data_IF_465908907922
#
_entry.id   IF_465908907922
#
_cell.length_a   1.000
_cell.length_b   1.000
_cell.length_c   1.000
_cell.angle_alpha   90.00
_cell.angle_beta   90.00
_cell.angle_gamma   90.00
#
_symmetry.space_group_name_H-M   'P 1'
#
loop_
_entity.id
_entity.type
_entity.pdbx_description
1 polymer ?
#
# COMPACT_ATOMS: atom_id res chain seq x y z
N UNK A 1 -32.21 -12.55 -6.46
CA UNK A 1 -31.14 -12.96 -5.73
C UNK A 1 -30.78 -11.71 -4.97
N UNK A 2 -30.34 -11.22 -3.84
CA UNK A 2 -29.98 -9.83 -3.02
C UNK A 2 -28.97 -9.16 -3.92
N UNK A 3 -28.96 -7.68 -4.37
CA UNK A 3 -27.87 -6.87 -4.66
C UNK A 3 -27.74 -5.69 -4.37
N UNK A 4 -26.34 -5.93 -3.74
CA UNK A 4 -25.96 -4.51 -2.79
C UNK A 4 -26.24 -3.19 -3.47
N UNK A 5 -26.35 -2.08 -2.39
CA UNK A 5 -26.99 -0.61 -2.44
C UNK A 5 -25.96 0.13 -3.52
N UNK A 6 -24.73 -0.59 -3.62
CA UNK A 6 -23.68 0.33 -4.05
C UNK A 6 -23.82 0.77 -5.82
N UNK A 7 -23.76 1.92 -5.78
CA UNK A 7 -23.69 2.61 -7.24
C UNK A 7 -22.93 2.01 -8.39
N UNK A 8 -22.60 1.43 -9.36
CA UNK A 8 -21.84 1.03 -10.28
C UNK A 8 -21.25 -0.32 -9.88
N UNK A 9 -21.76 -1.23 -8.54
CA UNK A 9 -21.84 -2.71 -8.50
C UNK A 9 -22.77 -3.24 -9.55
N UNK A 10 -21.91 -4.08 -9.82
CA UNK A 10 -22.36 -5.08 -11.03
C UNK A 10 -22.70 -6.97 -10.54
N UNK A 11 -21.74 -6.84 -9.55
CA UNK A 11 -21.70 -8.16 -8.98
C UNK A 11 -22.97 -8.48 -7.90
N UNK A 12 -22.81 -9.97 -7.96
CA UNK A 12 -24.10 -10.12 -7.05
C UNK A 12 -23.67 -10.84 -5.70
N UNK A 13 -24.25 -9.50 -4.42
CA UNK A 13 -23.66 -9.88 -3.16
C UNK A 13 -24.61 -9.11 -2.32
N UNK A 14 -24.92 -9.87 -1.16
CA UNK A 14 -25.94 -8.62 -0.70
C UNK A 14 -25.51 -7.05 0.39
N UNK A 15 -24.63 -6.91 0.93
CA UNK A 15 -23.74 -6.21 1.20
C UNK A 15 -22.33 -5.33 0.40
N UNK A 16 -22.45 -4.13 0.28
CA UNK A 16 -20.97 -3.72 -0.34
C UNK A 16 -19.94 -2.95 0.39
N UNK A 17 -18.54 -3.88 0.77
CA UNK A 17 -17.71 -3.89 1.50
C UNK A 17 -16.53 -2.83 0.58
N UNK A 18 -16.73 -1.99 1.15
CA UNK A 18 -15.50 -0.24 0.87
C UNK A 18 -14.53 -0.64 0.97
N UNK A 19 -13.36 -1.07 0.58
CA UNK A 19 -11.95 -0.98 0.60
C UNK A 19 -11.10 0.08 0.96
N UNK A 20 -11.72 1.39 0.70
CA UNK A 20 -10.88 2.28 1.01
C UNK A 20 -11.32 3.43 2.64
N UNK A 21 -12.98 3.25 2.83
CA UNK A 21 -13.16 3.68 4.13
C UNK A 21 -13.50 2.49 5.47
N UNK A 22 -13.54 1.20 4.77
CA UNK A 22 -14.41 0.30 5.31
C UNK A 22 -14.97 -0.11 5.55
N UNK A 23 -16.09 1.06 4.93
CA UNK A 23 -17.68 0.76 5.27
C UNK A 23 -17.94 -0.54 4.81
N UNK A 24 -18.71 -1.36 5.63
CA UNK A 24 -19.26 -2.85 5.33
C UNK A 24 -20.41 -2.76 4.46
N UNK A 25 -21.51 -1.98 4.04
CA UNK A 25 -22.49 -2.06 3.84
C UNK A 25 -22.80 -0.73 2.90
N UNK A 26 -22.10 -0.19 2.00
CA UNK A 26 -21.18 1.04 1.12
C UNK A 26 -22.58 1.17 0.23
N UNK A 27 -23.30 2.64 -0.18
CA UNK A 27 -23.65 2.61 -1.08
C UNK A 27 -23.00 3.18 -2.40
N UNK A 28 -21.62 2.89 -1.99
CA UNK A 28 -20.62 3.32 -3.72
C UNK A 28 -19.64 2.49 -3.79
N UNK A 29 -19.19 2.19 -4.95
CA UNK A 29 -17.95 0.72 -5.09
C UNK A 29 -16.44 2.24 -4.53
N UNK A 30 -15.64 1.07 -3.86
CA UNK A 30 -14.23 2.02 -4.10
C UNK A 30 -13.90 3.16 -4.89
N UNK A 31 -14.08 2.57 -6.41
CA UNK A 31 -13.40 4.14 -7.45
C UNK A 31 -14.18 5.47 -6.72
N UNK A 32 -15.50 5.10 -6.55
CA UNK A 32 -16.15 6.80 -6.23
C UNK A 32 -15.99 7.01 -4.91
N UNK A 33 -15.57 6.21 -3.85
CA UNK A 33 -15.60 6.43 -2.30
C UNK A 33 -14.81 7.92 -2.25
N UNK A 34 -15.59 9.01 -0.95
CA UNK A 34 -15.06 9.62 -0.93
C UNK A 34 -14.29 10.01 -0.36
N UNK A 35 -13.37 9.26 0.04
CA UNK A 35 -11.92 9.45 0.74
C UNK A 35 -10.75 9.20 -0.34
N UNK A 36 -11.32 9.05 -1.26
CA UNK A 36 -10.54 8.22 -2.52
C UNK A 36 -9.03 9.66 -2.53
N UNK A 37 -9.79 10.40 -2.68
CA UNK A 37 -8.48 11.85 -2.76
C UNK A 37 -7.66 11.77 -1.85
N UNK A 38 -7.55 11.04 -0.41
CA UNK A 38 -7.06 11.19 0.77
C UNK A 38 -6.95 9.80 1.93
N UNK A 39 -6.94 8.80 0.75
CA UNK A 39 -7.09 7.18 1.76
C UNK A 39 -5.43 7.12 1.73
N UNK A 40 -5.45 6.19 3.26
CA UNK A 40 -4.84 5.58 3.91
C UNK A 40 -3.96 3.91 2.95
N UNK A 41 -3.01 3.96 2.33
CA UNK A 41 -2.90 2.72 1.78
C UNK A 41 -1.31 2.10 2.10
N UNK A 42 -0.94 1.02 2.04
CA UNK A 42 0.16 0.43 2.49
C UNK A 42 1.37 0.02 0.99
N UNK A 43 2.59 0.12 1.08
CA UNK A 43 3.19 -0.16 0.15
C UNK A 43 4.63 -0.95 1.20
N UNK A 44 4.51 -2.45 0.57
CA UNK A 44 5.51 -3.27 1.29
C UNK A 44 6.86 -3.68 0.45
N UNK A 45 7.89 -3.11 1.09
CA UNK A 45 8.94 -3.01 -0.03
C UNK A 45 9.93 -4.21 0.82
N UNK A 46 11.47 -4.10 0.14
CA UNK A 46 12.40 -4.59 0.77
C UNK A 46 13.04 -3.47 1.59
N UNK A 47 13.59 -3.86 2.71
CA UNK A 47 14.80 -3.29 3.76
C UNK A 47 15.78 -2.07 2.77
N UNK A 48 16.64 -2.87 2.02
CA UNK A 48 17.17 -2.37 0.62
C UNK A 48 16.53 -1.61 -0.03
N UNK A 49 15.80 -1.10 -0.64
CA UNK A 49 14.98 -0.28 -0.92
C UNK A 49 14.55 0.95 0.08
N UNK A 50 14.51 0.97 1.12
CA UNK A 50 14.15 2.02 2.32
C UNK A 50 14.96 3.17 1.82
N UNK A 51 16.25 2.81 1.69
CA UNK A 51 17.35 4.54 2.09
C UNK A 51 16.99 5.37 0.76
N UNK A 52 16.80 4.30 -0.20
CA UNK A 52 16.61 5.65 -1.67
C UNK A 52 14.82 6.18 -1.04
N UNK A 53 14.04 5.27 -1.11
CA UNK A 53 12.53 5.78 -0.63
C UNK A 53 12.63 6.72 0.28
N UNK A 54 13.23 7.30 1.35
CA UNK A 54 13.04 7.92 2.37
C UNK A 54 14.19 9.32 2.18
N UNK A 55 15.18 9.33 0.90
CA UNK A 55 15.18 10.31 0.11
C UNK A 55 14.72 10.56 -0.93
N UNK A 56 14.32 10.02 -2.18
CA UNK A 56 13.79 10.54 -3.08
C UNK A 56 12.10 10.49 -3.24
N UNK A 57 11.54 9.57 -2.17
CA UNK A 57 9.95 9.15 -2.27
C UNK A 57 10.10 8.07 -2.96
N UNK A 58 8.87 7.37 -3.27
CA UNK A 58 8.25 6.39 -4.29
C UNK A 58 8.58 6.84 -5.56
N UNK A 59 9.03 5.80 -6.44
CA UNK A 59 8.87 6.15 -7.55
C UNK A 59 8.39 5.15 -8.62
N UNK A 60 7.80 5.48 -9.77
CA UNK A 60 7.26 5.21 -11.04
C UNK A 60 7.88 3.59 -11.11
N UNK A 61 7.17 2.48 -11.07
CA UNK A 61 8.09 0.80 -11.54
C UNK A 61 7.58 1.46 -13.01
N UNK A 62 8.47 0.69 -14.24
CA UNK A 62 8.23 0.24 -15.59
C UNK A 62 7.49 -0.57 -16.03
N UNK A 63 7.13 -1.39 -14.67
CA UNK A 63 6.55 -2.89 -14.59
C UNK A 63 5.56 -2.90 -13.63
N UNK A 64 4.10 -3.25 -14.51
CA UNK A 64 3.29 -4.24 -13.48
C UNK A 64 2.09 -4.66 -13.67
N UNK A 65 1.28 -5.81 -12.94
CA UNK A 65 0.07 -6.33 -13.55
C UNK A 65 -0.87 -5.21 -13.97
N UNK A 66 -0.61 -3.71 -13.55
CA UNK A 66 -1.55 -3.14 -14.15
C UNK A 66 -0.80 -1.89 -14.98
N UNK A 67 0.09 -2.32 -15.15
CA UNK A 67 1.33 -1.51 -15.49
C UNK A 67 2.05 -0.65 -15.04
N UNK A 68 2.52 0.75 -15.87
CA UNK A 68 3.81 1.28 -15.21
C UNK A 68 3.18 2.24 -13.98
N UNK A 69 3.55 2.25 -12.87
CA UNK A 69 3.20 2.80 -11.58
C UNK A 69 3.52 2.46 -10.33
N UNK A 70 2.99 3.32 -9.84
CA UNK A 70 3.49 3.46 -7.72
C UNK A 70 2.19 2.03 -7.50
N UNK A 71 2.58 0.94 -6.69
CA UNK A 71 1.38 0.21 -5.76
C UNK A 71 1.46 0.15 -4.70
N UNK A 72 0.05 -0.20 -4.42
CA UNK A 72 -0.53 -0.04 -3.07
C UNK A 72 -1.36 -0.83 -2.97
N UNK A 73 -1.12 -1.68 -1.76
CA UNK A 73 -2.77 -2.44 -1.48
C UNK A 73 -3.05 -1.77 -0.10
N UNK A 74 -4.07 -2.29 0.68
CA UNK A 74 -4.67 -1.95 1.85
C UNK A 74 -3.55 -2.28 3.21
N UNK A 75 -3.58 -1.87 4.61
CA UNK A 75 -2.16 -2.03 5.40
C UNK A 75 -2.30 -3.64 5.61
N UNK A 76 -2.80 -4.16 6.12
CA UNK A 76 -2.77 -5.63 6.11
C UNK A 76 -2.16 -6.33 5.22
N UNK A 77 -2.70 -6.21 3.97
CA UNK A 77 -2.30 -6.81 2.63
C UNK A 77 -0.71 -6.28 2.56
N UNK A 78 -0.70 -5.41 2.58
CA UNK A 78 0.93 -4.38 2.18
C UNK A 78 2.26 -4.88 3.35
N UNK A 79 1.32 -4.82 4.61
CA UNK A 79 2.34 -6.08 5.85
C UNK A 79 2.75 -7.33 5.99
N UNK A 80 2.03 -7.84 4.92
CA UNK A 80 2.20 -9.70 4.21
C UNK A 80 2.86 -9.42 3.53
N UNK A 81 2.85 -8.72 2.24
CA UNK A 81 4.00 -8.29 1.30
C UNK A 81 5.30 -8.34 1.90
N UNK A 82 5.19 -7.43 2.59
CA UNK A 82 6.83 -6.48 3.20
C UNK A 82 7.33 -7.62 3.68
N UNK A 83 6.75 -8.71 4.80
CA UNK A 83 7.15 -9.68 5.33
C UNK A 83 8.26 -10.60 4.46
N UNK A 84 7.18 -10.87 3.49
CA UNK A 84 7.10 -11.86 2.21
C UNK A 84 8.25 -11.16 1.97
N UNK A 85 8.93 -10.28 1.51
CA UNK A 85 10.17 -9.52 0.58
C UNK A 85 11.17 -9.42 1.35
N UNK A 86 11.17 -9.63 2.61
CA UNK A 86 11.99 -9.33 3.45
C UNK A 86 12.56 -10.75 4.55
N UNK A 87 11.95 -12.10 3.53
CA UNK A 87 13.10 -13.35 4.62
C UNK A 87 13.98 -13.01 5.23
N UNK A 88 13.89 -13.23 6.78
CA UNK A 88 15.58 -13.61 7.14
C UNK A 88 15.56 -12.11 7.95
N UNK A 89 14.86 -10.68 7.46
CA UNK A 89 15.09 -9.42 7.37
C UNK A 89 13.66 -8.49 8.03
N UNK A 90 13.81 -7.32 8.63
CA UNK A 90 12.78 -6.65 9.35
C UNK A 90 11.60 -6.30 8.36
N UNK A 91 10.45 -6.64 8.60
CA UNK A 91 9.17 -5.89 7.92
C UNK A 91 9.23 -4.43 7.20
N UNK A 92 8.72 -4.10 5.90
CA UNK A 92 9.18 -2.45 6.00
C UNK A 92 7.87 -2.49 5.45
N UNK A 93 6.95 -1.61 5.72
CA UNK A 93 5.94 -1.22 5.49
C UNK A 93 5.76 1.01 5.50
N UNK A 94 5.76 0.83 4.37
CA UNK A 94 5.14 2.68 3.87
C UNK A 94 3.34 2.57 4.43
N UNK A 95 3.13 3.51 5.14
CA UNK A 95 2.05 4.26 5.00
C UNK A 95 1.86 5.65 4.32
N UNK A 96 0.89 5.81 3.24
CA UNK A 96 0.97 6.73 1.82
C UNK A 96 -0.30 7.27 2.24
N UNK A 97 -0.76 8.23 1.96
CA UNK A 97 -1.92 9.37 1.86
C UNK A 97 -1.76 9.40 0.10
N UNK A 98 -2.72 8.72 -0.43
CA UNK A 98 -2.87 8.36 -2.07
C UNK A 98 -4.05 9.01 -2.30
N UNK A 99 -3.50 10.14 -3.55
CA UNK A 99 -4.80 10.77 -3.85
C UNK A 99 -4.97 9.95 -5.25
N UNK A 100 -6.19 9.05 -5.78
CA UNK A 100 -6.61 8.18 -6.65
C UNK A 100 -7.74 8.96 -7.74
N UNK A 101 -7.87 10.31 -7.19
CA UNK A 101 -8.38 10.71 -8.24
C UNK A 101 -9.39 10.25 -9.16
N UNK A 102 -9.47 9.85 -10.77
CA UNK A 102 -10.04 9.41 -11.19
C UNK A 102 -9.98 7.59 -11.67
N UNK A 103 -10.53 7.67 -11.32
CA UNK A 103 -9.75 5.76 -11.00
C UNK A 103 -10.76 4.71 -12.01
N UNK A 104 -9.58 4.21 -12.75
CA UNK A 104 -10.15 2.54 -13.69
C UNK A 104 -9.96 1.75 -12.38
N UNK A 105 -11.68 1.14 -12.73
CA UNK A 105 -11.97 -0.29 -11.95
C UNK A 105 -11.43 -0.82 -13.32
N UNK A 106 -10.90 -2.38 -12.77
CA UNK A 106 -10.68 -3.52 -13.78
C UNK A 106 -11.52 -4.52 -13.30
N UNK A 107 -12.67 -5.49 -14.02
CA UNK A 107 -12.92 -6.53 -13.80
C UNK A 107 -12.17 -7.70 -13.37
N UNK A 108 -12.91 -8.57 -12.12
CA UNK A 108 -12.21 -9.23 -11.62
C UNK A 108 -10.53 -9.54 -11.68
N UNK A 109 -9.87 -10.64 -12.13
CA UNK A 109 -8.48 -10.97 -11.93
C UNK A 109 -7.86 -10.07 -13.76
N UNK A 110 -8.87 -9.14 -14.71
CA UNK A 110 -8.09 -8.83 -15.70
C UNK A 110 -6.90 -8.30 -15.30
N UNK A 111 -5.87 -8.30 -16.02
CA UNK A 111 -4.69 -6.93 -16.52
C UNK A 111 -4.40 -6.25 -17.10
N UNK A 112 -3.91 -5.41 -17.29
CA UNK A 112 -3.16 -4.12 -18.00
C UNK A 112 -1.89 -3.66 -17.60
N UNK A 113 -1.08 -4.73 -18.42
CA UNK A 113 0.20 -4.31 -18.31
C UNK A 113 0.86 -3.33 -19.09
N UNK A 114 -0.04 -2.82 -20.19
CA UNK A 114 0.70 -1.93 -21.01
C UNK A 114 -0.20 -0.53 -20.07
N UNK A 115 -0.72 -0.84 -19.46
CA UNK A 115 -0.84 0.61 -18.53
C UNK A 115 -1.87 1.97 -19.55
N UNK A 116 -2.63 0.86 -20.20
CA UNK A 116 -3.52 1.91 -21.24
C UNK A 116 -4.87 2.69 -20.51
N UNK A 117 -5.28 2.35 -19.50
CA UNK A 117 -5.76 3.17 -18.68
C UNK A 117 -5.05 4.81 -17.96
N UNK A 118 -4.09 5.04 -18.27
CA UNK A 118 -2.90 6.40 -18.12
C UNK A 118 -3.70 6.89 -18.51
N UNK A 119 -3.64 7.07 -19.84
CA UNK A 119 -4.44 8.07 -20.61
C UNK A 119 -5.86 8.95 -20.37
N UNK A 120 -6.31 8.39 -19.84
CA UNK A 120 -7.81 8.52 -19.20
C UNK A 120 -7.81 8.58 -17.66
N UNK A 121 -7.27 7.96 -17.05
CA UNK A 121 -7.72 8.29 -15.28
C UNK A 121 -6.11 8.08 -14.74
N UNK A 122 -6.52 9.05 -13.52
CA UNK A 122 -5.16 9.09 -12.52
C UNK A 122 -4.78 7.59 -11.55
N UNK A 123 -5.81 6.92 -11.45
CA UNK A 123 -5.36 5.80 -11.00
C UNK A 123 -5.86 4.75 -11.48
N UNK A 124 -6.00 3.39 -11.21
CA UNK A 124 -6.55 1.82 -11.62
C UNK A 124 -6.18 1.17 -10.47
N UNK A 125 -7.57 0.30 -10.46
CA UNK A 125 -7.24 -0.95 -9.61
C UNK A 125 -8.13 -1.97 -9.42
N UNK A 126 -7.70 -3.53 -9.07
CA UNK A 126 -7.81 -4.82 -9.47
C UNK A 126 -8.29 -5.75 -8.27
N UNK A 127 -8.27 -7.09 -9.35
CA UNK A 127 -7.92 -7.99 -7.70
C UNK A 127 -6.60 -8.50 -8.30
N UNK A 128 -5.26 -8.38 -7.64
CA UNK A 128 -4.32 -9.64 -8.09
C UNK A 128 -4.69 -10.50 -7.18
N UNK A 129 -4.35 -11.99 -7.98
CA UNK A 129 -4.22 -13.58 -7.96
C UNK A 129 -3.60 -13.49 -6.62
N UNK A 130 -3.43 -14.76 -5.81
CA UNK A 130 -2.48 -14.83 -4.56
C UNK A 130 -1.42 -14.57 -5.56
N UNK A 131 -0.33 -14.08 -4.13
CA UNK A 131 0.87 -13.59 -4.17
C UNK A 131 1.54 -13.37 -3.04
N UNK A 132 2.94 -12.70 -2.77
CA UNK A 132 3.29 -12.03 -2.04
C UNK A 132 2.83 -12.53 -0.38
N UNK A 133 3.38 -13.95 -0.22
CA UNK A 133 2.96 -14.43 1.03
C UNK A 133 1.20 -14.41 1.51
N UNK A 134 0.24 -14.44 0.15
CA UNK A 134 -1.31 -14.58 0.50
C UNK A 134 -1.50 -15.77 -0.36
N UNK A 135 -2.46 -16.32 0.18
CA UNK A 135 -2.90 -17.73 -0.83
C UNK A 135 -4.41 -17.24 -0.92
N UNK A 136 -4.83 -16.06 -0.86
CA UNK A 136 -6.26 -15.52 -1.48
C UNK A 136 -5.71 -14.23 -2.20
N UNK A 137 -6.69 -14.15 -3.45
CA UNK A 137 -6.90 -12.99 -4.26
C UNK A 137 -6.60 -11.81 -2.87
N UNK A 138 -6.06 -10.34 -3.52
CA UNK A 138 -6.65 -8.89 -2.82
C UNK A 138 -6.08 -8.09 -3.87
N UNK A 139 -7.46 -6.88 -3.28
CA UNK A 139 -7.51 -5.82 -4.56
C UNK A 139 -5.93 -4.94 -3.87
N UNK A 140 -5.31 -4.81 -5.32
CA UNK A 140 -4.21 -3.89 -6.01
C UNK A 140 -4.46 -2.39 -6.15
N UNK A 141 -4.03 -1.46 -6.09
CA UNK A 141 -4.10 -0.08 -6.66
C UNK A 141 -3.00 -0.24 -7.17
N UNK A 142 -3.32 1.41 -7.95
CA UNK A 142 -1.95 1.85 -8.88
C UNK A 142 -1.92 3.10 -9.40
N UNK A 143 -1.03 4.00 -8.69
CA UNK A 143 -0.80 5.49 -9.32
C UNK A 143 -0.21 5.53 -10.45
N UNK A 144 -0.43 6.73 -11.18
CA UNK A 144 0.56 7.46 -12.12
C UNK A 144 1.65 8.41 -12.06
N UNK A 145 1.77 8.42 -11.09
CA UNK A 145 2.96 9.95 -10.95
C UNK A 145 3.14 9.68 -9.22
N UNK A 146 3.94 10.02 -8.83
CA UNK A 146 4.89 10.22 -7.31
C UNK A 146 4.07 11.37 -6.83
N UNK A 147 3.54 12.30 -7.09
CA UNK A 147 2.75 13.78 -6.53
C UNK A 147 1.81 13.31 -6.39
N UNK A 148 0.92 12.16 -6.82
CA UNK A 148 -0.29 11.76 -6.26
C UNK A 148 0.14 11.23 -4.96
N UNK A 149 1.44 10.86 -3.98
CA UNK A 149 1.67 10.19 -2.95
C UNK A 149 2.47 10.79 -2.03
N UNK A 150 1.90 10.95 -0.63
CA UNK A 150 2.75 11.57 0.43
C UNK A 150 3.01 10.23 1.59
N UNK A 151 4.39 9.93 2.00
CA UNK A 151 4.43 9.21 2.73
C UNK A 151 4.04 9.87 4.00
N UNK A 152 2.86 9.08 4.70
CA UNK A 152 3.04 9.96 6.18
C UNK A 152 3.60 8.92 7.24
N UNK A 153 3.83 7.62 6.97
CA UNK A 153 4.41 6.82 8.11
C UNK A 153 5.20 5.84 7.52
N UNK A 154 6.13 5.28 8.39
CA UNK A 154 6.52 4.06 8.42
C UNK A 154 6.77 2.76 9.38
N UNK A 155 6.59 1.78 9.29
CA UNK A 155 6.76 0.83 9.86
C UNK A 155 7.84 -0.27 9.93
N UNK A 156 8.52 -0.70 11.02
CA UNK A 156 9.43 -1.32 10.81
C UNK A 156 9.53 -2.44 11.86
N UNK A 157 9.03 -4.00 11.72
CA UNK A 157 8.51 -4.86 12.41
C UNK A 157 9.12 -6.26 12.48
N UNK A 158 9.93 -6.81 13.41
CA UNK A 158 10.91 -8.14 13.58
C UNK A 158 11.84 -8.18 12.89
N UNK A 159 12.67 -8.84 13.30
CA UNK A 159 14.64 -9.47 12.37
C UNK A 159 15.12 -8.02 12.39
N UNK A 160 16.08 -8.13 11.64
CA UNK A 160 17.32 -6.90 11.16
C UNK A 160 17.24 -5.78 10.35
N UNK A 161 17.22 -4.64 10.55
CA UNK A 161 17.40 -3.75 9.72
C UNK A 161 18.89 -2.94 9.48
N UNK A 162 19.53 -2.81 8.24
CA UNK A 162 20.64 -1.91 7.85
C UNK A 162 20.10 -1.06 7.07
N UNK A 163 20.11 0.37 8.03
CA UNK A 163 20.41 1.49 6.93
C UNK A 163 19.88 3.12 7.40
N UNK A 164 19.98 3.57 6.70
CA UNK A 164 19.76 5.11 7.32
C UNK A 164 18.09 5.36 7.06
N UNK A 165 16.93 6.00 7.76
CA UNK A 165 15.50 6.37 7.63
C UNK A 165 15.88 7.82 7.84
N UNK A 166 15.74 8.68 7.06
CA UNK A 166 14.99 9.99 6.86
C UNK A 166 13.75 10.25 6.67
N UNK A 167 13.05 10.50 7.45
CA UNK A 167 11.77 10.90 6.92
C UNK A 167 11.49 11.95 8.77
N UNK A 168 11.57 12.92 8.50
CA UNK A 168 11.40 14.01 9.73
C UNK A 168 10.53 14.69 10.11
N UNK A 169 8.68 14.55 9.01
CA UNK A 169 7.92 14.92 8.99
C UNK A 169 7.06 13.55 9.19
N UNK A 170 7.29 12.40 9.48
CA UNK A 170 6.56 10.88 9.38
C UNK A 170 6.78 10.87 11.21
N UNK A 171 5.49 9.80 10.86
CA UNK A 171 5.80 8.77 12.28
C UNK A 171 6.62 7.60 11.88
N UNK A 172 7.41 7.05 12.90
CA UNK A 172 8.24 5.82 12.70
C UNK A 172 7.58 4.93 13.99
N UNK A 173 6.74 3.45 13.65
CA UNK A 173 6.59 2.55 14.35
C UNK A 173 7.68 1.42 14.03
N UNK A 174 8.30 1.04 15.19
CA UNK A 174 8.94 -0.47 15.57
C UNK A 174 8.20 -1.20 16.51
N UNK A 175 8.33 -1.99 16.21
CA UNK A 175 7.43 -3.09 17.11
C UNK A 175 8.15 -4.71 17.25
N UNK A 176 7.96 -5.30 18.12
CA UNK A 176 8.25 -6.78 17.82
C UNK A 176 10.29 -6.65 18.17
N UNK A 177 10.87 -7.99 17.87
CA UNK A 177 12.33 -7.67 18.33
C UNK A 177 12.87 -7.33 16.84
N UNK A 178 14.03 -5.96 16.64
CA UNK A 178 14.39 -5.37 15.95
C UNK A 178 15.91 -5.21 16.21
N UNK A 179 16.86 -5.77 15.28
CA UNK A 179 18.02 -5.26 15.47
C UNK A 179 18.41 -4.34 14.66
N UNK A 180 18.41 -2.92 15.05
CA UNK A 180 18.67 -2.11 14.06
C UNK A 180 19.81 -1.36 14.00
N UNK A 181 20.54 -1.07 12.73
CA UNK A 181 21.78 -0.63 12.28
C UNK A 181 21.94 0.43 11.58
N UNK A 182 22.32 1.75 11.91
CA UNK A 182 22.03 3.05 11.41
C UNK A 182 21.47 4.16 12.12
N UNK A 183 21.17 5.25 11.47
CA UNK A 183 20.40 6.36 11.63
C UNK A 183 18.66 6.61 11.52
N UNK A 184 18.13 6.83 12.55
CA UNK A 184 16.88 7.38 12.32
C UNK A 184 16.36 9.09 12.50
N UNK A 185 15.46 9.62 11.52
CA UNK A 185 15.61 10.95 11.83
C UNK A 185 13.71 10.51 11.30
N UNK A 186 13.42 11.18 12.48
CA UNK A 186 11.34 10.80 12.71
C UNK A 186 10.85 12.09 12.91
N UNK A 187 9.99 12.38 12.30
CA UNK A 187 9.07 13.38 13.43
C UNK A 187 7.89 12.82 14.49
N UNK A 188 7.84 11.34 14.60
CA UNK A 188 7.34 11.12 15.40
C UNK A 188 7.87 9.39 16.05
N UNK A 189 8.87 8.98 16.63
CA UNK A 189 9.13 7.86 16.98
C UNK A 189 7.98 6.94 18.30
N UNK A 190 7.37 6.16 17.34
CA UNK A 190 6.53 4.83 18.67
C UNK A 190 7.09 3.25 18.70
N UNK A 191 8.08 3.19 19.70
CA UNK A 191 8.08 1.76 20.39
C UNK A 191 7.01 1.29 20.62
N UNK A 192 6.21 0.23 20.15
CA UNK A 192 4.97 -0.52 20.43
C UNK A 192 5.45 -1.92 20.53
N UNK A 193 5.34 -2.24 21.97
CA UNK A 193 5.99 -3.91 22.52
C UNK A 193 7.68 -4.16 22.05
N UNK A 194 8.24 -3.23 21.62
CA UNK A 194 9.42 -3.30 21.14
C UNK A 194 10.72 -3.71 21.52
N UNK A 195 11.35 -4.95 21.23
CA UNK A 195 12.44 -5.09 22.06
C UNK A 195 13.66 -4.56 21.10
N UNK A 196 13.99 -3.46 20.84
CA UNK A 196 15.16 -3.02 19.92
C UNK A 196 16.48 -3.21 20.87
N UNK A 197 17.37 -3.82 19.67
CA UNK A 197 18.68 -4.02 19.82
C UNK A 197 19.32 -2.82 19.31
N UNK A 198 20.51 -1.86 19.13
CA UNK A 198 21.32 -1.22 18.46
C UNK A 198 22.47 -1.52 18.27
N UNK A 199 22.72 -1.88 16.93
CA UNK A 199 24.23 -1.74 16.36
C UNK A 199 25.11 -1.06 16.50
#
# INVERSE_FOLDING_TARGET
>A
MPRCNAVGCNWRHETHHCALCGDGDSRHVSADCPRRFACILGHGTKTGATSSITQSGLRVSSEGRLGPGIYFATIPTARVIGKWRNEGEATVLYHCEVNLGKVKTMDGLAEDKSGSWRANYDSCHGMHPPWGGRTEPFREWVVKSPSQVKIVGLEICDGTYDGHIHLPGCWINISGRVTFGGNITAGTMVLNGAHVTLR
#
